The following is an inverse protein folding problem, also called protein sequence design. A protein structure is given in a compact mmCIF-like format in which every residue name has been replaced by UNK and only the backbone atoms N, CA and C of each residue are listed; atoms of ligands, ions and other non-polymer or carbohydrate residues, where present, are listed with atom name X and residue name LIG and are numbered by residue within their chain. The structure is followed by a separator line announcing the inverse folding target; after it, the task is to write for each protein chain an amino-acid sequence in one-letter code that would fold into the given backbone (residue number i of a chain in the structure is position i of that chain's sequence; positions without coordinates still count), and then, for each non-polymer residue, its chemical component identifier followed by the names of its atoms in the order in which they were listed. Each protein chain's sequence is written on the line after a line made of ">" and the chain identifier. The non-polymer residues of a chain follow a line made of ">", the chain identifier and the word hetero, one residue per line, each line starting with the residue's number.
data_IF_177334658779
#
_entry.id   IF_177334658779
#
_cell.length_a   1.000
_cell.length_b   1.000
_cell.length_c   1.000
_cell.angle_alpha   90.00
_cell.angle_beta   90.00
_cell.angle_gamma   90.00
#
_symmetry.space_group_name_H-M   'P 1'
#
loop_
_entity.id
_entity.type
_entity.pdbx_description
1 polymer ?
#
# COMPACT_ATOMS: atom_id res chain seq x y z
N UNK A 1 4.28 14.37 16.25
CA UNK A 1 5.05 14.97 15.25
C UNK A 1 5.32 14.20 14.56
N UNK A 2 4.82 13.84 13.15
CA UNK A 2 5.11 13.06 12.18
C UNK A 2 6.21 13.70 11.43
N UNK A 3 7.58 13.40 11.50
CA UNK A 3 8.74 13.46 11.17
C UNK A 3 8.82 13.58 9.64
N UNK A 4 7.74 13.27 8.56
CA UNK A 4 7.69 12.86 7.30
C UNK A 4 6.57 13.44 6.69
N UNK A 5 5.57 13.98 7.50
CA UNK A 5 4.31 14.52 6.87
C UNK A 5 3.35 13.59 6.65
N UNK A 6 3.19 12.62 7.41
CA UNK A 6 2.58 10.90 6.87
C UNK A 6 1.54 10.85 8.37
N UNK A 7 0.26 11.13 8.15
CA UNK A 7 -1.07 11.33 9.03
C UNK A 7 -0.73 9.64 9.81
N UNK A 8 -1.48 9.75 10.55
CA UNK A 8 -1.73 8.72 11.35
C UNK A 8 -3.18 7.47 9.95
N UNK A 9 -3.82 8.42 9.76
CA UNK A 9 -5.01 8.42 8.61
C UNK A 9 -4.16 7.63 7.57
N UNK A 10 -3.63 7.88 6.88
CA UNK A 10 -2.20 7.04 5.56
C UNK A 10 -1.86 6.29 6.20
N UNK A 11 -1.38 6.05 7.13
CA UNK A 11 -1.05 4.44 7.77
C UNK A 11 -1.94 3.59 7.73
N UNK A 12 -3.32 4.03 8.20
CA UNK A 12 -4.57 3.13 7.84
C UNK A 12 -4.52 2.82 6.70
N UNK A 13 -4.68 3.58 5.79
CA UNK A 13 -5.61 4.02 4.16
C UNK A 13 -4.36 2.76 3.89
N UNK A 14 -3.33 3.05 4.16
CA UNK A 14 -2.20 2.16 3.16
C UNK A 14 -2.32 0.46 3.84
N UNK A 15 -2.49 0.61 4.94
CA UNK A 15 -3.11 -0.99 5.17
C UNK A 15 -3.98 -1.43 4.94
N UNK A 16 -5.04 -0.68 4.61
CA UNK A 16 -6.35 -1.20 3.73
C UNK A 16 -6.13 -2.19 2.46
N UNK A 17 -5.51 -0.53 1.63
CA UNK A 17 -4.64 -0.47 0.55
C UNK A 17 -4.11 -2.31 0.44
N UNK A 18 -3.14 -2.51 1.50
CA UNK A 18 -2.40 -3.60 1.50
C UNK A 18 -3.20 -5.06 1.30
N UNK A 19 -3.70 -5.43 1.95
CA UNK A 19 -4.71 -5.87 2.53
C UNK A 19 -5.31 -6.73 1.52
N UNK A 20 -6.57 -5.12 0.86
CA UNK A 20 -7.24 -5.52 -0.26
C UNK A 20 -6.50 -6.50 -1.18
N UNK A 21 -5.36 -5.83 -1.88
CA UNK A 21 -4.72 -6.33 -2.77
C UNK A 21 -4.29 -7.55 -2.92
N UNK A 22 -3.19 -7.74 -1.27
CA UNK A 22 -3.72 -9.27 -0.93
C UNK A 22 -4.42 -9.91 -1.36
N UNK A 23 -5.60 -9.66 -0.52
CA UNK A 23 -7.15 -10.41 -0.86
C UNK A 23 -7.22 -10.97 -2.24
N UNK A 24 -7.47 -9.84 -3.14
CA UNK A 24 -7.20 -9.59 -4.64
C UNK A 24 -6.71 -11.20 -5.42
N UNK A 25 -5.29 -10.62 -4.98
CA UNK A 25 -4.69 -11.45 -5.71
C UNK A 25 -4.57 -12.93 -5.24
N UNK A 26 -4.76 -13.27 -3.87
CA UNK A 26 -4.87 -14.79 -3.54
C UNK A 26 -5.99 -14.98 -3.62
N UNK A 27 -7.04 -14.30 -4.40
CA UNK A 27 -8.45 -14.60 -4.72
C UNK A 27 -8.11 -15.27 -6.15
N UNK A 28 -7.58 -14.10 -6.86
CA UNK A 28 -7.67 -14.28 -8.68
C UNK A 28 -6.55 -15.27 -9.02
N UNK A 29 -5.35 -15.21 -8.50
CA UNK A 29 -4.24 -16.08 -8.80
C UNK A 29 -4.38 -17.37 -8.69
N UNK A 30 -3.91 -18.16 -10.34
CA UNK A 30 -3.76 -19.57 -10.78
C UNK A 30 -3.24 -20.00 -9.57
N UNK A 31 -3.02 -21.26 -9.15
CA UNK A 31 -1.80 -22.71 -8.66
C UNK A 31 -1.88 -22.84 -7.27
N UNK A 32 -1.36 -23.43 -6.99
CA UNK A 32 -1.44 -23.65 -5.15
C UNK A 32 -1.73 -22.51 -4.42
N UNK A 33 -2.68 -23.09 -3.21
CA UNK A 33 -2.93 -22.33 -1.97
C UNK A 33 -1.45 -21.01 -1.27
N UNK A 34 -0.56 -22.04 -0.84
CA UNK A 34 0.42 -21.15 -0.94
C UNK A 34 1.49 -20.20 -1.58
N UNK A 35 1.64 -20.85 -3.21
CA UNK A 35 2.18 -19.67 -3.84
C UNK A 35 1.11 -18.77 -4.17
N UNK A 36 -0.48 -18.79 -4.27
CA UNK A 36 -0.94 -17.11 -4.32
C UNK A 36 -1.33 -16.53 -2.82
N UNK A 37 -1.10 -16.90 -2.08
CA UNK A 37 -0.82 -16.43 -0.91
C UNK A 37 0.58 -15.37 -0.35
N UNK A 38 1.65 -16.00 -1.16
CA UNK A 38 2.92 -15.44 -1.20
C UNK A 38 2.68 -14.04 -2.19
N UNK A 39 2.25 -14.18 -3.24
CA UNK A 39 2.14 -14.11 -4.68
C UNK A 39 0.95 -12.56 -4.00
N UNK A 40 0.12 -12.76 -3.21
CA UNK A 40 -0.16 -11.18 -3.07
C UNK A 40 0.09 -10.95 -1.81
N UNK A 41 0.70 -11.65 -1.03
CA UNK A 41 1.50 -11.03 0.23
C UNK A 41 2.92 -9.71 -0.75
N UNK A 42 4.04 -10.30 -1.24
CA UNK A 42 4.40 -9.36 -2.29
C UNK A 42 3.73 -8.40 -2.93
N UNK A 43 2.34 -8.88 -3.84
CA UNK A 43 1.94 -7.63 -4.07
C UNK A 43 1.42 -6.66 -3.48
N UNK A 44 0.98 -7.07 -2.01
CA UNK A 44 0.39 -5.69 -1.38
C UNK A 44 1.55 -5.24 -0.42
N UNK A 45 2.65 -5.64 -0.26
CA UNK A 45 3.79 -5.12 0.21
C UNK A 45 4.05 -4.00 -0.81
N UNK A 46 4.46 -4.46 -2.13
CA UNK A 46 4.73 -3.73 -2.80
C UNK A 46 3.96 -2.25 -3.26
N UNK A 47 2.16 -2.29 -2.89
CA UNK A 47 1.49 -1.60 -2.87
C UNK A 47 1.57 -0.63 -1.64
N UNK A 48 1.93 -0.71 -0.65
CA UNK A 48 2.26 -0.34 0.67
C UNK A 48 3.57 0.66 0.24
N UNK A 49 4.21 0.12 -0.51
CA UNK A 49 5.68 1.06 -0.89
C UNK A 49 5.81 2.07 -1.76
N UNK A 50 4.99 1.53 -3.10
CA UNK A 50 4.59 3.12 -3.94
C UNK A 50 3.50 3.99 -2.93
N UNK A 51 2.39 3.34 -2.41
CA UNK A 51 1.48 4.30 -1.40
C UNK A 51 2.64 5.31 -0.34
N UNK A 52 3.41 5.01 0.54
CA UNK A 52 4.44 5.51 1.13
C UNK A 52 5.27 6.69 0.12
N UNK A 53 5.66 5.96 -0.48
CA UNK A 53 6.57 6.93 -1.92
C UNK A 53 5.43 7.90 -2.20
N UNK A 54 4.05 7.56 -2.45
CA UNK A 54 3.58 8.86 -3.17
C UNK A 54 3.03 9.78 -2.44
N UNK A 55 2.71 9.19 -1.44
CA UNK A 55 2.32 10.45 0.06
C UNK A 55 3.46 11.25 0.38
N UNK A 56 4.52 10.48 0.44
CA UNK A 56 6.13 11.48 0.73
C UNK A 56 5.89 12.59 -0.50
N UNK A 57 6.17 12.07 -1.70
CA UNK A 57 6.08 12.87 -3.34
C UNK A 57 4.98 14.00 -3.41
N UNK A 58 3.86 13.60 -2.35
CA UNK A 58 2.86 14.64 -2.50
C UNK A 58 2.91 15.56 -1.33
N UNK A 59 3.27 15.08 -0.32
CA UNK A 59 3.48 16.20 0.96
C UNK A 59 4.71 16.75 0.70
N UNK A 60 5.75 16.54 -0.32
CA UNK A 60 7.00 17.46 -0.69
C UNK A 60 6.59 18.52 -1.82
N UNK A 61 6.30 17.63 -2.47
CA UNK A 61 5.83 18.42 -4.23
C UNK A 61 4.79 18.57 -4.83
N UNK A 62 3.30 18.52 -3.56
CA UNK A 62 2.03 18.96 -3.75
C UNK A 62 1.82 20.21 -3.76
N UNK A 63 1.15 21.28 -4.92
CA UNK A 63 1.22 22.74 -4.32
C UNK A 63 0.30 23.05 -3.26
N UNK A 64 0.99 24.29 -3.14
CA UNK A 64 0.06 24.93 -1.80
C UNK A 64 -1.34 25.19 -1.69
N UNK A 65 -1.93 24.94 -3.09
CA UNK A 65 -3.10 25.13 -3.19
C UNK A 65 -4.62 23.59 -3.00
N UNK A 66 -4.62 23.33 -1.89
CA UNK A 66 -6.17 22.37 -1.53
C UNK A 66 -6.30 22.74 -0.44
#
# INVERSE_FOLDING_TARGET
>A
MSTLGLEKRDGRNMLVVAAVVTLVIAGTAEGALGVRVVAGTVAGVMSAVVFVISTLLINRYGPDHW
#
